data_IF_686422453622
#
_entry.id   IF_686422453622
#
_cell.length_a   1.000
_cell.length_b   1.000
_cell.length_c   1.000
_cell.angle_alpha   90.00
_cell.angle_beta   90.00
_cell.angle_gamma   90.00
#
_symmetry.space_group_name_H-M   'P 1'
#
loop_
_entity.id
_entity.type
_entity.pdbx_description
1 polymer ?
#
# COMPACT_ATOMS: atom_id res chain seq x y z
N UNK A 1 35.43 20.28 0.90
CA UNK A 1 34.97 19.43 -0.24
C UNK A 1 34.86 18.09 1.12
N UNK A 2 34.02 17.02 1.20
CA UNK A 2 34.42 15.97 1.69
C UNK A 2 34.63 14.74 0.84
N UNK A 3 35.66 14.50 0.68
CA UNK A 3 35.53 13.28 -0.69
C UNK A 3 35.49 11.98 0.09
N UNK A 4 34.21 11.75 -0.44
CA UNK A 4 33.76 10.58 0.41
C UNK A 4 34.19 9.23 -0.13
N UNK A 5 35.28 9.54 -1.60
CA UNK A 5 35.65 8.11 -2.13
C UNK A 5 36.21 7.47 -1.94
N UNK A 6 37.58 8.48 -0.99
CA UNK A 6 38.45 7.37 -0.47
C UNK A 6 38.28 7.01 1.40
N UNK A 7 37.04 7.02 1.57
CA UNK A 7 36.74 7.08 3.15
C UNK A 7 36.69 5.14 3.06
N UNK A 8 37.53 4.90 3.80
CA UNK A 8 37.55 3.23 4.01
C UNK A 8 36.13 2.91 5.18
N UNK A 9 35.53 4.71 5.85
CA UNK A 9 34.56 3.96 6.74
C UNK A 9 33.15 5.01 6.37
N UNK A 10 32.31 4.82 6.24
CA UNK A 10 31.17 6.06 5.99
C UNK A 10 31.21 7.03 7.15
N UNK A 11 31.09 8.14 6.10
CA UNK A 11 31.42 9.54 7.30
C UNK A 11 30.30 9.18 8.12
N UNK A 12 29.12 8.69 8.23
CA UNK A 12 27.73 9.30 8.70
C UNK A 12 27.13 7.76 9.45
N UNK A 13 27.03 7.39 10.39
CA UNK A 13 26.10 6.66 11.07
C UNK A 13 25.01 6.26 10.47
N UNK A 14 24.55 4.78 9.70
CA UNK A 14 23.06 4.70 9.59
C UNK A 14 22.08 5.46 9.96
N UNK A 15 22.03 5.56 11.23
CA UNK A 15 21.17 6.21 11.87
C UNK A 15 20.93 7.87 11.69
N UNK A 16 22.31 8.56 11.29
CA UNK A 16 22.57 10.01 10.98
C UNK A 16 22.05 9.90 10.03
N UNK A 17 22.23 9.25 8.91
CA UNK A 17 21.29 8.77 7.74
C UNK A 17 19.81 9.45 7.53
N UNK A 18 19.56 8.19 8.30
CA UNK A 18 17.82 7.99 8.86
C UNK A 18 17.09 9.36 9.07
N UNK A 19 18.07 10.04 10.43
CA UNK A 19 17.14 11.16 10.50
C UNK A 19 17.55 12.09 9.57
N UNK A 20 18.40 12.15 8.93
CA UNK A 20 19.05 13.88 7.79
C UNK A 20 17.66 13.55 6.50
N UNK A 21 17.35 12.15 6.10
CA UNK A 21 16.14 11.49 5.58
C UNK A 21 14.71 12.14 5.87
N UNK A 22 14.86 11.70 6.90
CA UNK A 22 13.42 12.34 7.78
C UNK A 22 13.45 13.88 7.73
N UNK A 23 14.21 14.48 8.36
CA UNK A 23 14.00 16.12 8.12
C UNK A 23 14.05 16.62 6.49
N UNK A 24 14.88 16.10 5.49
CA UNK A 24 14.39 16.64 4.43
C UNK A 24 12.65 16.23 3.93
N UNK A 25 12.71 15.05 4.84
CA UNK A 25 11.16 14.85 4.35
C UNK A 25 10.08 15.92 4.97
N UNK A 26 10.34 16.07 5.87
CA UNK A 26 9.35 17.27 6.94
C UNK A 26 9.30 18.03 6.73
N UNK A 27 10.82 18.67 6.09
CA UNK A 27 10.82 20.06 5.74
C UNK A 27 10.15 20.40 4.28
N UNK A 28 10.01 19.28 3.61
CA UNK A 28 9.54 19.09 1.69
C UNK A 28 11.30 19.72 1.01
N UNK A 29 12.51 19.68 1.84
CA UNK A 29 13.92 19.55 1.07
C UNK A 29 13.90 18.40 0.12
N UNK A 30 13.57 17.05 -0.14
CA UNK A 30 13.90 15.85 -0.53
C UNK A 30 14.45 15.83 -1.75
N UNK A 31 13.28 16.42 -2.79
CA UNK A 31 13.67 16.83 -4.20
C UNK A 31 14.70 17.90 -4.17
N UNK A 32 15.04 18.85 -3.54
CA UNK A 32 15.38 20.06 -3.76
C UNK A 32 17.22 20.12 -3.90
N UNK A 33 17.68 18.79 -3.61
CA UNK A 33 18.98 18.76 -3.15
C UNK A 33 19.32 18.35 -5.02
N UNK A 34 18.64 17.27 -5.82
CA UNK A 34 18.48 16.97 -6.93
C UNK A 34 18.18 18.19 -8.11
N UNK A 35 17.18 19.07 -7.57
CA UNK A 35 16.86 20.30 -7.99
C UNK A 35 17.87 21.19 -8.31
N UNK A 36 18.67 21.40 -7.40
CA UNK A 36 19.98 22.68 -7.17
C UNK A 36 20.69 21.58 -8.13
N UNK A 37 21.30 20.07 -7.80
CA UNK A 37 22.10 20.11 -8.33
C UNK A 37 22.19 20.05 -10.00
N UNK A 38 21.13 19.97 -10.34
CA UNK A 38 21.16 20.06 -11.99
C UNK A 38 20.96 21.80 -12.27
N UNK A 39 20.01 22.70 -11.44
CA UNK A 39 19.81 23.67 -11.91
C UNK A 39 22.07 23.99 -11.67
N UNK A 40 22.78 23.81 -10.50
CA UNK A 40 24.38 23.85 -10.85
C UNK A 40 24.77 23.59 -12.13
N UNK A 41 24.69 22.35 -12.29
CA UNK A 41 24.60 21.74 -13.26
C UNK A 41 24.50 22.36 -14.90
N UNK A 42 23.29 22.97 -15.08
CA UNK A 42 22.42 23.63 -16.29
C UNK A 42 23.92 25.01 -16.13
N UNK A 43 23.80 25.73 -15.49
CA UNK A 43 25.13 26.86 -15.01
C UNK A 43 26.25 26.70 -15.32
N UNK A 44 26.56 25.56 -14.66
CA UNK A 44 28.55 25.08 -15.48
C UNK A 44 28.61 25.02 -17.04
N UNK A 45 29.32 25.82 -17.63
CA UNK A 45 29.90 25.70 -18.98
C UNK A 45 30.33 23.86 -19.41
N UNK A 46 30.09 23.57 -19.37
CA UNK A 46 29.77 21.95 -19.76
C UNK A 46 29.07 21.00 -19.53
N UNK A 47 27.82 21.14 -18.75
CA UNK A 47 26.80 20.20 -18.17
C UNK A 47 25.84 20.72 -19.09
N UNK A 48 25.74 21.53 -20.03
CA UNK A 48 24.67 22.02 -20.76
C UNK A 48 24.53 21.41 -22.23
N UNK A 49 24.05 19.99 -22.75
CA UNK A 49 24.14 19.49 -24.01
C UNK A 49 22.46 20.64 -24.36
N UNK A 50 22.73 20.83 -25.94
CA UNK A 50 21.60 20.84 -26.56
C UNK A 50 20.61 19.88 -27.06
N UNK A 51 21.46 18.34 -26.71
CA UNK A 51 20.49 17.38 -26.79
C UNK A 51 20.78 16.79 -25.82
N UNK A 52 19.88 16.77 -24.69
CA UNK A 52 19.81 15.85 -24.10
C UNK A 52 19.99 14.11 -23.95
N UNK A 53 20.99 13.65 -24.04
CA UNK A 53 20.82 11.89 -24.18
C UNK A 53 20.91 11.81 -22.90
N UNK A 54 20.07 10.41 -22.62
CA UNK A 54 19.42 10.40 -21.75
C UNK A 54 18.86 8.53 -21.48
N UNK A 55 19.10 8.13 -20.29
CA UNK A 55 18.46 7.00 -20.22
C UNK A 55 17.73 6.66 -18.61
N UNK A 56 16.73 6.11 -18.79
CA UNK A 56 15.52 6.03 -18.03
C UNK A 56 16.01 4.53 -17.84
N UNK A 57 15.91 4.02 -16.05
CA UNK A 57 16.65 2.98 -15.65
C UNK A 57 15.42 2.88 -14.80
N UNK A 58 14.68 1.44 -14.58
CA UNK A 58 13.54 1.45 -13.37
C UNK A 58 13.60 -0.24 -13.16
N UNK A 59 13.98 -0.06 -11.33
CA UNK A 59 14.21 -1.10 -10.58
C UNK A 59 13.19 -0.80 -9.69
N UNK A 60 12.98 -2.09 -8.96
CA UNK A 60 11.64 -2.70 -7.84
C UNK A 60 12.25 -2.11 -7.13
N UNK A 61 11.13 -1.38 -6.28
CA UNK A 61 11.88 -0.87 -4.38
C UNK A 61 10.71 -2.07 -4.15
N UNK A 62 11.21 -2.35 -2.84
CA UNK A 62 10.30 -3.22 -2.32
C UNK A 62 9.43 -2.67 -1.15
N UNK A 63 8.43 -3.31 -0.86
CA UNK A 63 7.28 -2.62 0.14
C UNK A 63 7.28 -2.87 1.02
N UNK A 64 7.48 -2.02 2.53
CA UNK A 64 7.40 -2.73 3.64
C UNK A 64 6.31 -3.24 4.40
N UNK A 65 5.24 -2.98 3.78
CA UNK A 65 3.72 -3.19 4.52
C UNK A 65 3.54 -4.79 4.15
N UNK A 66 2.82 -5.36 4.62
CA UNK A 66 2.15 -6.69 4.74
C UNK A 66 1.51 -6.78 3.31
N UNK A 67 1.79 -7.80 2.37
CA UNK A 67 1.23 -8.44 1.81
C UNK A 67 -0.09 -9.57 2.10
N UNK A 68 -1.37 -8.94 2.02
CA UNK A 68 -2.38 -10.01 2.09
C UNK A 68 -3.35 -10.20 1.15
N UNK A 69 -3.95 -11.84 1.58
CA UNK A 69 -5.12 -12.33 0.45
C UNK A 69 -6.13 -11.77 0.43
N UNK A 70 -6.91 -11.49 -0.25
CA UNK A 70 -8.37 -10.93 -0.35
C UNK A 70 -9.33 -11.21 1.12
N UNK A 71 -9.00 -12.41 1.57
CA UNK A 71 -10.11 -12.51 3.05
C UNK A 71 -9.57 -11.43 3.97
N UNK A 72 -7.99 -11.81 4.10
CA UNK A 72 -7.51 -11.14 5.21
C UNK A 72 -6.79 -9.39 4.93
N UNK A 73 -7.42 -9.13 3.60
CA UNK A 73 -7.48 -7.83 2.93
C UNK A 73 -8.96 -7.23 3.66
N UNK A 74 -9.47 -7.78 3.23
CA UNK A 74 -11.23 -7.53 3.65
C UNK A 74 -11.52 -7.36 5.05
N UNK A 75 -11.13 -8.61 5.74
CA UNK A 75 -11.20 -8.84 7.40
C UNK A 75 -10.73 -7.59 7.79
N UNK A 76 -8.86 -7.28 7.64
CA UNK A 76 -8.21 -5.73 8.33
C UNK A 76 -8.73 -4.89 7.63
N UNK A 77 -9.85 -4.25 6.78
CA UNK A 77 -10.23 -2.99 6.36
C UNK A 77 -11.52 -2.86 7.53
N UNK A 78 -12.43 -3.92 7.44
CA UNK A 78 -13.27 -4.00 8.72
C UNK A 78 -12.85 -3.72 10.30
N UNK A 79 -11.75 -4.52 10.09
CA UNK A 79 -11.16 -4.40 11.61
C UNK A 79 -10.53 -2.66 11.89
N UNK A 80 -9.98 -2.81 10.96
CA UNK A 80 -9.63 -0.79 11.15
C UNK A 80 -11.06 0.54 11.39
N UNK A 81 -11.94 0.01 10.73
CA UNK A 81 -13.05 0.62 10.48
C UNK A 81 -13.46 0.00 11.95
N UNK A 82 -13.87 -0.75 12.75
CA UNK A 82 -14.61 -1.32 13.82
C UNK A 82 -13.80 -0.73 15.08
N UNK A 83 -12.36 -0.45 14.67
CA UNK A 83 -10.90 -0.20 15.85
C UNK A 83 -11.36 1.41 16.03
N UNK A 84 -11.93 1.93 14.89
CA UNK A 84 -12.17 3.76 14.99
C UNK A 84 -13.47 3.54 16.34
N UNK A 85 -14.67 3.63 15.98
CA UNK A 85 -15.68 3.21 16.51
C UNK A 85 -15.49 2.72 17.88
N UNK A 86 -14.85 1.75 17.87
CA UNK A 86 -14.22 1.24 19.44
C UNK A 86 -13.54 2.31 19.97
N UNK A 87 -12.75 2.93 19.58
CA UNK A 87 -11.94 4.17 20.38
C UNK A 87 -12.79 5.02 20.84
N UNK A 88 -13.58 5.57 19.43
CA UNK A 88 -14.64 6.49 19.58
C UNK A 88 -16.00 6.53 21.10
N UNK A 89 -15.94 5.36 20.95
CA UNK A 89 -17.24 4.57 22.23
C UNK A 89 -16.24 4.33 23.23
N UNK A 90 -14.79 4.62 23.63
CA UNK A 90 -14.59 4.04 24.71
C UNK A 90 -14.49 2.60 25.28
N UNK A 91 -14.46 1.74 24.43
CA UNK A 91 -14.99 0.53 24.24
C UNK A 91 -13.73 -0.51 23.82
N UNK A 92 -13.85 -1.76 24.18
CA UNK A 92 -13.03 -2.76 23.67
C UNK A 92 -13.07 -3.29 22.08
N UNK A 93 -12.41 -3.27 21.65
CA UNK A 93 -12.44 -3.86 19.77
C UNK A 93 -13.91 -4.78 19.60
N UNK A 94 -13.30 -6.14 20.31
CA UNK A 94 -13.89 -7.28 20.05
C UNK A 94 -15.37 -6.88 20.79
N UNK A 95 -15.80 -6.16 21.44
CA UNK A 95 -17.00 -5.89 22.08
C UNK A 95 -18.20 -5.44 20.72
N UNK A 96 -17.39 -3.93 20.48
CA UNK A 96 -18.06 -3.34 19.05
C UNK A 96 -18.31 -4.39 17.80
N UNK A 97 -17.32 -5.16 17.88
CA UNK A 97 -17.24 -6.29 16.92
C UNK A 97 -18.41 -7.56 16.84
N UNK A 98 -18.38 -7.79 18.27
CA UNK A 98 -19.70 -8.66 18.56
C UNK A 98 -21.40 -7.73 18.54
N UNK A 99 -21.07 -6.70 18.78
CA UNK A 99 -22.62 -6.43 18.73
C UNK A 99 -22.86 -5.71 17.10
N UNK A 100 -22.07 -5.72 16.54
CA UNK A 100 -22.32 -5.14 14.84
C UNK A 100 -22.57 -6.82 14.17
N UNK A 101 -21.99 -8.10 14.72
CA UNK A 101 -22.03 -9.32 14.41
C UNK A 101 -20.93 -9.51 13.22
N UNK A 102 -19.55 -8.68 13.75
CA UNK A 102 -18.33 -9.06 12.44
C UNK A 102 -17.01 -9.52 13.61
N UNK A 103 -17.92 -10.43 14.91
CA UNK A 103 -16.78 -10.88 15.74
C UNK A 103 -15.36 -11.35 14.85
N UNK A 104 -15.60 -12.78 13.85
CA UNK A 104 -14.76 -12.49 13.35
C UNK A 104 -13.23 -11.77 12.85
N UNK A 105 -13.32 -10.22 13.00
CA UNK A 105 -12.31 -9.25 12.55
C UNK A 105 -11.39 -8.99 13.51
N UNK A 106 -12.09 -9.47 15.08
CA UNK A 106 -11.44 -9.11 16.13
C UNK A 106 -10.26 -10.13 16.52
N UNK A 107 -10.00 -10.59 15.66
CA UNK A 107 -8.61 -12.09 15.61
C UNK A 107 -7.93 -11.45 15.05
N UNK A 108 -6.27 -11.48 15.16
CA UNK A 108 -5.18 -11.94 14.78
C UNK A 108 -5.17 -11.68 12.90
N UNK A 109 -6.29 -12.75 12.87
CA UNK A 109 -6.32 -13.44 11.16
C UNK A 109 -8.13 -13.75 10.85
N UNK A 110 -8.56 -13.06 10.19
CA UNK A 110 -10.16 -13.77 9.91
C UNK A 110 -9.97 -14.93 9.20
N UNK A 111 -8.97 -15.46 8.54
CA UNK A 111 -8.91 -17.10 8.20
C UNK A 111 -8.90 -17.79 9.44
N UNK A 112 -7.92 -17.81 10.76
CA UNK A 112 -7.76 -18.56 12.14
C UNK A 112 -9.26 -18.09 12.15
N UNK A 113 -9.99 -17.38 12.15
CA UNK A 113 -11.29 -16.86 13.35
C UNK A 113 -12.10 -17.53 12.75
N UNK A 114 -12.18 -17.87 11.37
CA UNK A 114 -13.24 -18.69 10.12
C UNK A 114 -13.60 -20.47 10.41
N UNK A 115 -12.18 -20.68 10.94
CA UNK A 115 -11.79 -22.21 11.30
C UNK A 115 -12.28 -23.06 10.41
N UNK A 116 -12.04 -22.89 8.96
CA UNK A 116 -12.22 -23.52 8.09
C UNK A 116 -11.13 -24.07 6.83
N UNK A 117 -11.51 -25.03 6.13
CA UNK A 117 -10.00 -26.00 5.58
C UNK A 117 -9.95 -24.88 4.26
N UNK A 118 -9.15 -24.33 3.99
CA UNK A 118 -8.89 -23.25 3.14
C UNK A 118 -8.29 -24.18 2.11
N UNK A 119 -7.96 -25.30 1.99
CA UNK A 119 -7.92 -25.97 0.57
C UNK A 119 -8.62 -26.17 -0.30
N UNK A 120 -9.90 -26.29 0.06
CA UNK A 120 -11.02 -26.66 -0.41
C UNK A 120 -12.29 -25.76 -0.89
N UNK A 121 -12.48 -25.43 -2.38
CA UNK A 121 -12.53 -24.40 -3.15
C UNK A 121 -14.40 -24.21 -2.30
N UNK A 122 -15.38 -25.07 -1.65
CA UNK A 122 -16.40 -24.74 -1.58
C UNK A 122 -16.12 -24.14 -0.23
N UNK A 123 -15.46 -24.68 0.77
CA UNK A 123 -15.43 -23.76 1.67
C UNK A 123 -14.79 -21.88 1.76
N UNK A 124 -13.82 -21.91 0.68
CA UNK A 124 -13.41 -20.51 0.46
C UNK A 124 -14.51 -20.10 -0.26
N UNK A 125 -15.50 -20.44 -1.00
CA UNK A 125 -17.14 -19.47 -1.60
C UNK A 125 -17.44 -19.36 -0.34
N UNK A 126 -17.72 -20.43 0.60
CA UNK A 126 -18.78 -19.85 1.76
C UNK A 126 -17.83 -18.85 2.38
N UNK A 127 -16.52 -18.91 2.82
CA UNK A 127 -15.86 -17.81 3.67
C UNK A 127 -16.54 -16.09 2.65
N UNK A 128 -15.86 -16.39 1.79
CA UNK A 128 -16.33 -14.94 1.18
C UNK A 128 -17.81 -14.81 1.58
N UNK A 129 -18.55 -15.54 0.75
CA UNK A 129 -20.09 -15.69 1.78
C UNK A 129 -20.14 -14.47 2.60
N UNK A 130 -19.53 -15.03 4.10
CA UNK A 130 -19.43 -15.02 5.06
C UNK A 130 -19.08 -13.23 5.38
N UNK A 131 -18.22 -12.97 4.63
CA UNK A 131 -17.31 -11.84 4.77
C UNK A 131 -18.02 -10.81 4.05
N UNK A 132 -18.56 -10.85 2.90
CA UNK A 132 -19.36 -10.09 2.32
C UNK A 132 -20.71 -9.40 3.15
N UNK A 133 -21.92 -10.40 3.59
CA UNK A 133 -22.27 -10.53 4.85
C UNK A 133 -22.16 -9.57 5.94
N UNK A 134 -20.86 -9.97 6.73
CA UNK A 134 -20.43 -8.91 7.20
C UNK A 134 -19.83 -7.65 7.27
N UNK A 135 -19.49 -7.29 5.67
CA UNK A 135 -19.12 -5.84 5.34
C UNK A 135 -20.61 -4.95 5.30
N UNK A 136 -21.88 -5.87 4.59
CA UNK A 136 -22.93 -5.33 4.56
C UNK A 136 -23.94 -4.62 5.92
N UNK A 137 -23.37 -5.81 7.22
CA UNK A 137 -23.62 -5.52 8.19
C UNK A 137 -23.10 -4.67 8.87
N UNK A 138 -21.96 -4.40 8.81
CA UNK A 138 -21.25 -2.98 9.12
C UNK A 138 -21.64 -1.88 8.63
N UNK A 139 -21.90 -1.84 7.03
CA UNK A 139 -22.64 -0.74 6.23
C UNK A 139 -23.70 -0.18 6.82
N UNK A 140 -24.58 -1.18 6.99
CA UNK A 140 -25.84 -1.20 7.91
C UNK A 140 -25.62 -0.69 9.06
N UNK A 141 -25.09 -1.04 9.73
CA UNK A 141 -25.05 -0.56 11.45
C UNK A 141 -23.96 0.99 11.22
N UNK A 142 -23.29 1.60 10.30
CA UNK A 142 -22.89 2.45 9.94
C UNK A 142 -23.84 3.65 9.57
N UNK A 143 -24.71 3.37 8.36
CA UNK A 143 -26.10 4.27 7.75
C UNK A 143 -26.63 4.72 8.90
N UNK A 144 -26.94 3.40 9.94
CA UNK A 144 -27.84 3.89 11.12
C UNK A 144 -27.39 5.08 12.22
N UNK A 145 -25.94 5.44 11.68
CA UNK A 145 -25.16 5.94 13.31
C UNK A 145 -24.63 7.46 12.19
N UNK A 146 -25.16 8.75 11.99
CA UNK A 146 -24.59 9.31 10.98
C UNK A 146 -23.46 9.83 11.32
N UNK A 147 -22.91 10.21 12.59
CA UNK A 147 -21.74 10.11 13.03
C UNK A 147 -20.79 9.26 13.22
N UNK A 148 -20.87 8.03 12.64
CA UNK A 148 -20.00 7.35 12.07
C UNK A 148 -19.44 7.31 10.69
N UNK A 149 -20.62 7.61 9.83
CA UNK A 149 -20.32 7.65 8.14
C UNK A 149 -19.56 9.00 8.24
N UNK A 150 -19.41 10.05 8.88
CA UNK A 150 -18.81 11.59 8.79
C UNK A 150 -17.58 11.26 9.38
N UNK A 151 -17.01 10.41 9.83
CA UNK A 151 -15.99 9.64 10.54
C UNK A 151 -14.58 9.35 9.07
N UNK A 152 -13.99 10.20 8.47
CA UNK A 152 -13.16 9.81 7.59
C UNK A 152 -12.37 8.34 7.93
N UNK A 153 -12.11 8.31 8.64
CA UNK A 153 -11.21 6.38 9.10
C UNK A 153 -12.39 5.81 9.06
N UNK A 154 -13.39 5.88 9.01
CA UNK A 154 -14.75 5.05 8.91
C UNK A 154 -14.81 4.77 7.61
N UNK A 155 -15.05 5.77 6.58
CA UNK A 155 -15.40 5.94 5.22
C UNK A 155 -14.13 5.88 4.41
N UNK A 156 -12.91 6.05 4.51
CA UNK A 156 -12.11 5.54 4.07
C UNK A 156 -11.79 4.00 4.12
N UNK A 157 -12.15 3.30 4.89
CA UNK A 157 -11.86 2.00 5.46
C UNK A 157 -13.09 1.09 4.68
N UNK A 158 -14.54 2.08 4.42
CA UNK A 158 -15.56 1.27 3.70
C UNK A 158 -15.13 1.35 2.14
N UNK A 159 -15.19 2.05 1.98
CA UNK A 159 -14.58 2.79 0.67
C UNK A 159 -13.22 1.78 0.50
N UNK A 160 -12.22 1.58 1.06
CA UNK A 160 -11.13 0.30 0.64
C UNK A 160 -11.72 -0.89 0.69
N UNK A 161 -12.60 -1.21 1.94
CA UNK A 161 -13.22 -2.73 1.32
C UNK A 161 -14.09 -3.09 0.13
N UNK A 162 -14.66 -1.89 -0.57
CA UNK A 162 -15.64 -2.04 -1.45
C UNK A 162 -14.86 -2.12 -2.69
N UNK A 163 -13.82 -1.59 -2.75
CA UNK A 163 -12.55 -1.18 -3.65
C UNK A 163 -12.18 -2.94 -3.80
N UNK A 164 -11.36 -3.52 -2.79
CA UNK A 164 -11.01 -4.82 -2.65
C UNK A 164 -12.04 -5.45 -2.96
N UNK A 165 -13.39 -5.61 -2.85
CA UNK A 165 -14.24 -6.40 -2.71
C UNK A 165 -14.69 -6.49 -4.71
N UNK A 166 -14.98 -5.08 -5.19
CA UNK A 166 -15.24 -4.79 -6.73
C UNK A 166 -13.76 -5.45 -7.54
N UNK A 167 -12.36 -5.49 -7.10
CA UNK A 167 -11.42 -6.51 -7.68
C UNK A 167 -11.17 -7.16 -8.08
N UNK A 168 -11.76 -8.08 -6.71
CA UNK A 168 -11.26 -9.77 -6.04
C UNK A 168 -12.85 -10.19 -6.13
N UNK A 169 -13.80 -10.01 -6.51
CA UNK A 169 -15.09 -10.48 -6.63
C UNK A 169 -15.64 -10.55 -7.56
N UNK A 170 -16.67 -11.59 -7.90
CA UNK A 170 -17.59 -11.68 -9.11
C UNK A 170 -18.94 -12.53 -8.96
N UNK A 171 -19.99 -12.16 -9.29
CA UNK A 171 -20.79 -13.03 -9.37
C UNK A 171 -20.99 -14.12 -10.52
N UNK A 172 -21.09 -15.60 -10.27
CA UNK A 172 -21.31 -16.30 -11.35
C UNK A 172 -22.92 -15.93 -12.14
N UNK A 173 -23.23 -16.98 -13.52
CA UNK A 173 -23.95 -16.85 -13.85
C UNK A 173 -25.40 -17.73 -13.20
N UNK A 174 -24.58 -18.06 -12.01
CA UNK A 174 -25.90 -19.03 -10.90
C UNK A 174 -26.15 -17.92 -10.33
N UNK A 175 -25.26 -16.72 -9.95
CA UNK A 175 -25.65 -15.79 -8.74
C UNK A 175 -25.10 -16.23 -7.41
N UNK A 176 -23.81 -17.20 -7.63
CA UNK A 176 -22.79 -17.40 -6.74
C UNK A 176 -21.71 -16.53 -6.77
N UNK A 177 -21.47 -16.11 -5.16
CA UNK A 177 -19.89 -15.05 -5.22
C UNK A 177 -18.98 -16.15 -5.02
N UNK A 178 -17.92 -15.58 -6.13
CA UNK A 178 -16.63 -16.54 -5.88
C UNK A 178 -15.77 -15.30 -6.14
N UNK A 179 -14.26 -15.63 -5.47
CA UNK A 179 -12.93 -14.89 -6.50
C UNK A 179 -12.78 -14.94 -7.77
N UNK A 180 -12.51 -13.27 -8.43
CA UNK A 180 -12.58 -13.73 -9.71
C UNK A 180 -10.99 -13.90 -10.27
N UNK A 181 -10.96 -14.75 -11.42
CA UNK A 181 -9.41 -15.70 -11.82
C UNK A 181 -8.79 -14.39 -12.28
N UNK A 182 -7.32 -14.40 -11.93
CA UNK A 182 -6.79 -13.32 -12.35
C UNK A 182 -6.06 -11.70 -11.18
N UNK A 183 -5.72 -11.20 -11.99
CA UNK A 183 -6.04 -9.95 -11.06
C UNK A 183 -5.78 -8.72 -11.66
N UNK A 184 -6.85 -8.25 -11.12
CA UNK A 184 -7.65 -6.99 -11.83
C UNK A 184 -6.37 -5.73 -11.46
N UNK A 185 -6.29 -4.42 -12.79
CA UNK A 185 -5.77 -3.51 -12.70
C UNK A 185 -5.68 -2.83 -11.50
N UNK A 186 -4.16 -2.31 -11.01
CA UNK A 186 -4.09 -1.45 -10.10
C UNK A 186 -4.72 -2.59 -8.17
N UNK A 187 -4.81 -3.56 -8.38
CA UNK A 187 -4.75 -4.49 -7.80
C UNK A 187 -4.24 -4.13 -6.23
N UNK A 188 -5.35 -3.63 -5.00
CA UNK A 188 -4.60 -3.20 -3.64
C UNK A 188 -4.05 -4.82 -3.24
N UNK A 189 -2.75 -4.56 -2.42
CA UNK A 189 -2.30 -5.54 -1.58
C UNK A 189 -2.14 -5.54 -0.38
N UNK A 190 -2.37 -4.21 -0.01
CA UNK A 190 -1.61 -4.11 1.37
C UNK A 190 -3.12 -3.05 2.19
N UNK A 191 -3.38 -3.19 3.19
CA UNK A 191 -4.01 -1.89 3.60
C UNK A 191 -3.56 -1.02 4.39
N UNK A 192 -2.42 -1.06 5.05
CA UNK A 192 -1.72 -0.17 5.78
C UNK A 192 -1.02 0.45 4.70
N UNK A 193 -0.47 0.42 3.02
CA UNK A 193 0.17 1.03 1.93
C UNK A 193 -0.45 0.78 0.80
N UNK A 194 -1.60 2.02 0.81
CA UNK A 194 -2.68 2.46 -0.60
C UNK A 194 -1.75 1.76 -1.34
N UNK A 195 -0.54 2.45 -1.71
CA UNK A 195 0.38 2.12 -3.66
C UNK A 195 1.06 1.14 -3.73
N UNK A 196 1.42 0.02 -2.23
CA UNK A 196 2.18 -0.83 -2.48
C UNK A 196 0.97 -1.66 -3.84
N UNK A 197 1.94 -2.70 -4.82
CA UNK A 197 1.15 -3.10 -5.84
C UNK A 197 1.94 -4.09 -5.84
N UNK A 198 1.49 -5.25 -6.98
CA UNK A 198 2.30 -6.84 -7.46
C UNK A 198 3.25 -6.20 -8.62
N UNK A 199 4.28 -6.55 -8.64
CA UNK A 199 4.77 -5.80 -9.98
C UNK A 199 5.78 -6.99 -10.20
N UNK A 200 6.31 -6.46 -11.94
CA UNK A 200 7.03 -7.64 -12.28
C UNK A 200 8.33 -7.00 -12.93
N UNK A 201 9.33 -7.78 -13.00
CA UNK A 201 10.68 -7.19 -13.50
C UNK A 201 11.09 -7.94 -14.83
N UNK A 202 10.60 -9.53 -14.62
CA UNK A 202 10.86 -10.34 -15.50
C UNK A 202 9.57 -10.79 -15.82
N UNK A 203 9.78 -12.00 -16.78
CA UNK A 203 8.73 -13.05 -16.65
C UNK A 203 8.52 -13.82 -15.22
N UNK A 204 9.85 -14.00 -15.21
CA UNK A 204 10.39 -14.85 -13.54
C UNK A 204 10.56 -13.95 -12.62
N UNK A 205 10.55 -12.77 -12.46
CA UNK A 205 11.04 -12.07 -11.66
C UNK A 205 9.72 -11.33 -10.84
N UNK A 206 9.05 -11.51 -9.87
CA UNK A 206 7.91 -10.44 -9.38
C UNK A 206 8.42 -10.32 -8.07
N UNK A 207 7.47 -8.79 -7.38
CA UNK A 207 8.28 -8.31 -6.57
C UNK A 207 6.53 -7.75 -5.85
N UNK A 208 6.85 -7.11 -4.65
CA UNK A 208 5.48 -6.50 -3.79
C UNK A 208 6.14 -5.06 -3.64
N UNK A 209 5.62 -3.86 -4.31
CA UNK A 209 6.35 -2.74 -3.76
C UNK A 209 5.73 -1.33 -5.01
N UNK A 210 7.26 -1.05 -5.51
CA UNK A 210 6.95 -0.23 -6.42
C UNK A 210 8.10 -0.18 -7.17
N UNK A 211 8.06 0.79 -8.12
CA UNK A 211 8.72 1.02 -9.26
C UNK A 211 9.68 2.36 -9.17
N UNK A 212 10.99 2.09 -8.87
CA UNK A 212 11.97 3.45 -8.45
C UNK A 212 12.34 3.70 -10.37
N UNK A 213 11.89 4.54 -10.93
CA UNK A 213 12.97 5.53 -11.88
C UNK A 213 13.65 6.37 -11.69
N UNK A 214 14.60 6.16 -11.99
CA UNK A 214 16.04 6.56 -12.74
C UNK A 214 16.66 7.72 -13.65
N UNK A 215 16.09 9.06 -14.29
CA UNK A 215 16.80 9.59 -15.70
C UNK A 215 18.21 10.07 -15.58
N UNK A 216 18.78 9.33 -16.46
CA UNK A 216 20.53 9.71 -15.86
C UNK A 216 20.98 10.06 -17.14
N UNK A 217 21.36 10.89 -17.45
CA UNK A 217 22.31 12.04 -18.53
C UNK A 217 23.17 11.45 -18.86
N UNK A 218 23.30 10.49 -20.45
CA UNK A 218 24.55 9.43 -20.48
C UNK A 218 25.90 10.30 -20.74
N UNK A 219 25.99 12.04 -20.91
CA UNK A 219 27.13 12.20 -21.17
C UNK A 219 28.33 12.77 -20.10
N UNK A 220 27.17 13.32 -19.05
CA UNK A 220 27.82 13.38 -18.05
C UNK A 220 27.54 12.61 -16.65
N UNK A 221 26.84 11.66 -16.73
CA UNK A 221 26.73 10.84 -15.72
C UNK A 221 25.28 11.35 -14.49
N UNK A 222 24.72 12.53 -14.81
CA UNK A 222 24.02 13.16 -13.91
C UNK A 222 22.68 12.31 -13.44
N UNK A 223 22.30 12.67 -12.56
CA UNK A 223 20.66 12.15 -12.35
C UNK A 223 19.91 13.08 -12.58
N UNK A 224 19.01 13.03 -13.55
CA UNK A 224 17.98 14.55 -13.78
C UNK A 224 16.93 14.37 -13.12
N UNK A 225 16.48 13.37 -13.19
CA UNK A 225 15.17 12.87 -12.33
C UNK A 225 14.81 11.36 -11.47
N UNK A 226 14.21 11.74 -10.79
CA UNK A 226 13.62 10.58 -9.67
C UNK A 226 12.66 10.57 -9.73
N UNK A 227 11.84 8.91 -9.66
CA UNK A 227 9.96 9.21 -9.80
C UNK A 227 10.21 7.56 -8.83
N UNK A 228 8.86 7.60 -8.10
CA UNK A 228 8.48 5.91 -7.70
C UNK A 228 6.56 5.74 -8.01
N UNK A 229 6.64 4.37 -8.36
CA UNK A 229 5.05 4.48 -9.00
C UNK A 229 4.57 3.11 -8.69
#
# INVERSE_FOLDING_TARGET
MLDCIDCENAPFSQATLARFRTALIIHGQDRRLIETTVELAEQSKGFGSKQLRAALDSSPLWGASKVEDTYNLLGHALKKAVGVIAVQQGRRLAEVANDIGVDMVAGSSLKAALDLNWDRPDQKNFALGIVLEALERFEAFVQAQPENIQHPQVRSSLETARLIEAQNVEVDARGEVKLRTGVAPERRISIEDEDMRHGRKSKSQRFDGYKRHVLRDLDNGLVRAVGVT
#
